data_IF_312758713241
#
_entry.id   IF_312758713241
#
_cell.length_a   1.000
_cell.length_b   1.000
_cell.length_c   1.000
_cell.angle_alpha   90.00
_cell.angle_beta   90.00
_cell.angle_gamma   90.00
#
_symmetry.space_group_name_H-M   'P 1'
#
loop_
_entity.id
_entity.type
_entity.pdbx_description
1 polymer ?
#
# COMPACT_ATOMS: atom_id res chain seq x y z
N UNK A 1 25.41 17.97 -18.68
CA UNK A 1 24.41 16.88 -18.14
C UNK A 1 23.59 15.97 -18.80
N UNK A 2 23.31 15.76 -20.16
CA UNK A 2 22.65 14.66 -20.58
C UNK A 2 23.70 13.29 -21.03
N UNK A 3 24.66 13.71 -20.75
CA UNK A 3 25.66 12.20 -20.86
C UNK A 3 25.74 11.61 -19.44
N UNK A 4 26.06 12.06 -18.65
CA UNK A 4 25.88 11.57 -17.37
C UNK A 4 24.38 10.06 -17.12
N UNK A 5 25.27 9.08 -16.76
CA UNK A 5 24.29 7.55 -16.49
C UNK A 5 24.39 7.31 -15.12
N UNK A 6 25.48 7.58 -14.98
CA UNK A 6 25.33 7.14 -13.00
C UNK A 6 25.80 8.43 -12.16
N UNK A 7 25.03 8.56 -10.77
CA UNK A 7 25.60 8.89 -9.94
C UNK A 7 25.98 8.13 -8.44
N UNK A 8 26.97 8.45 -8.37
CA UNK A 8 27.95 7.79 -7.21
C UNK A 8 28.39 8.83 -6.13
N UNK A 9 27.73 8.31 -4.94
CA UNK A 9 27.48 9.21 -3.60
C UNK A 9 28.36 8.19 -2.41
N UNK A 10 29.28 8.36 -2.15
CA UNK A 10 30.38 7.48 -0.91
C UNK A 10 30.54 8.69 0.42
N UNK A 11 29.62 8.56 1.13
CA UNK A 11 29.43 9.43 2.96
C UNK A 11 30.41 8.59 3.62
N UNK A 12 31.14 8.79 5.08
CA UNK A 12 31.92 8.64 5.67
C UNK A 12 31.16 9.05 7.30
N UNK A 13 30.62 7.76 8.11
CA UNK A 13 30.29 8.28 9.28
C UNK A 13 31.33 7.98 9.97
N UNK A 14 31.56 9.50 10.83
CA UNK A 14 32.84 9.34 11.69
C UNK A 14 32.10 9.29 13.58
N UNK A 15 30.72 8.88 13.75
CA UNK A 15 30.95 8.28 15.21
C UNK A 15 30.95 6.77 14.92
N UNK A 16 30.41 6.17 13.66
CA UNK A 16 30.66 4.98 13.61
C UNK A 16 31.91 4.17 13.08
N UNK A 17 32.59 5.17 12.23
CA UNK A 17 33.47 4.80 11.77
C UNK A 17 33.31 4.12 10.23
N UNK A 18 32.35 3.87 10.00
CA UNK A 18 32.14 3.49 8.25
C UNK A 18 31.82 4.46 7.03
N UNK A 19 31.87 3.85 6.07
CA UNK A 19 31.66 4.37 4.57
C UNK A 19 30.58 3.83 4.02
N UNK A 20 29.24 4.51 3.65
CA UNK A 20 28.63 4.12 2.82
C UNK A 20 28.69 4.30 1.28
N UNK A 21 28.64 3.60 0.48
CA UNK A 21 28.39 3.82 -0.73
C UNK A 21 26.82 3.66 -1.34
N UNK A 22 26.76 4.41 -2.21
CA UNK A 22 25.16 4.44 -2.65
C UNK A 22 25.32 5.23 -4.36
N UNK A 23 24.64 4.59 -5.32
CA UNK A 23 24.54 4.54 -6.82
C UNK A 23 23.33 4.50 -7.37
N UNK A 24 23.09 5.33 -8.06
CA UNK A 24 22.01 5.12 -9.30
C UNK A 24 22.92 5.15 -10.47
N UNK A 25 22.03 4.30 -11.54
CA UNK A 25 22.62 4.30 -12.58
C UNK A 25 21.14 3.69 -13.63
N UNK A 26 21.79 4.29 -14.77
CA UNK A 26 20.09 4.33 -15.87
C UNK A 26 20.97 2.91 -16.85
N UNK A 27 19.83 1.81 -16.89
CA UNK A 27 20.08 0.46 -17.20
C UNK A 27 18.68 0.89 -18.44
N UNK A 28 18.71 0.66 -19.31
CA UNK A 28 17.75 0.05 -20.20
C UNK A 28 16.86 1.18 -20.69
N UNK A 29 17.34 2.45 -20.58
CA UNK A 29 16.63 3.79 -20.55
C UNK A 29 16.08 3.91 -18.87
N UNK A 30 16.42 3.11 -18.05
CA UNK A 30 15.41 3.43 -16.73
C UNK A 30 16.59 3.32 -15.48
N UNK A 31 16.35 4.52 -15.00
CA UNK A 31 16.84 4.51 -13.38
C UNK A 31 16.88 3.55 -12.24
N UNK A 32 17.73 2.74 -11.92
CA UNK A 32 18.03 1.51 -10.81
C UNK A 32 18.90 2.01 -9.78
N UNK A 33 19.14 1.50 -8.84
CA UNK A 33 19.92 1.19 -7.50
C UNK A 33 19.89 0.07 -8.09
N UNK A 34 21.26 0.21 -8.14
CA UNK A 34 22.16 -1.38 -8.11
C UNK A 34 22.46 -2.19 -6.73
N UNK A 35 22.35 -1.26 -6.36
CA UNK A 35 22.65 -2.12 -4.42
C UNK A 35 21.44 -2.61 -4.37
N UNK A 36 20.37 -2.30 -4.96
CA UNK A 36 18.94 -3.47 -4.84
C UNK A 36 18.43 -3.64 -5.96
N UNK A 37 19.71 -4.72 -6.57
CA UNK A 37 18.81 -5.88 -7.10
C UNK A 37 18.51 -4.76 -8.74
N UNK A 38 19.10 -3.72 -8.86
CA UNK A 38 18.59 -2.67 -9.83
C UNK A 38 17.21 -2.61 -9.72
N UNK A 39 16.14 -1.77 -8.30
CA UNK A 39 15.06 -1.62 -8.23
C UNK A 39 14.62 -0.14 -8.63
N UNK A 40 14.06 0.28 -9.54
CA UNK A 40 13.65 1.75 -10.00
C UNK A 40 14.15 2.81 -8.85
N UNK A 41 14.88 3.24 -9.73
CA UNK A 41 14.58 4.73 -8.76
C UNK A 41 13.80 5.79 -9.35
N UNK A 42 12.61 5.81 -8.72
CA UNK A 42 11.31 6.45 -9.27
C UNK A 42 11.21 7.49 -8.52
N UNK A 43 11.41 7.95 -7.88
CA UNK A 43 11.67 9.40 -7.15
C UNK A 43 12.24 10.58 -8.12
N UNK A 44 11.96 10.68 -9.09
CA UNK A 44 12.05 12.13 -10.12
C UNK A 44 12.71 12.91 -9.44
N UNK A 45 12.04 13.75 -8.93
CA UNK A 45 12.37 14.87 -8.81
C UNK A 45 13.76 14.89 -7.55
N UNK A 46 13.77 13.78 -7.08
CA UNK A 46 15.33 13.51 -6.25
C UNK A 46 16.60 13.82 -6.98
N UNK A 47 16.03 12.70 -8.44
CA UNK A 47 17.08 12.51 -9.24
C UNK A 47 16.93 13.34 -10.23
N UNK A 48 16.42 14.44 -10.31
CA UNK A 48 16.77 15.61 -11.21
C UNK A 48 17.26 16.88 -10.16
N UNK A 49 16.94 16.96 -9.23
CA UNK A 49 18.18 17.57 -7.92
C UNK A 49 19.18 16.79 -7.95
N UNK A 50 19.50 16.09 -7.42
CA UNK A 50 20.97 15.19 -7.87
C UNK A 50 21.50 15.63 -9.14
N UNK A 51 20.65 15.22 -10.44
CA UNK A 51 22.10 15.39 -11.55
C UNK A 51 22.41 16.81 -12.09
N UNK A 52 21.35 17.79 -11.57
CA UNK A 52 21.99 19.16 -11.17
C UNK A 52 22.79 19.89 -10.34
N UNK A 53 22.82 19.57 -9.18
CA UNK A 53 23.95 19.57 -8.32
C UNK A 53 25.27 20.07 -8.79
N UNK A 54 25.72 19.67 -9.73
CA UNK A 54 27.25 19.60 -10.30
C UNK A 54 27.12 20.43 -11.47
N UNK A 55 26.08 20.56 -11.99
CA UNK A 55 25.87 21.33 -13.02
C UNK A 55 26.15 22.99 -12.69
N UNK A 56 26.86 24.05 -13.31
CA UNK A 56 27.15 25.52 -12.67
C UNK A 56 27.54 26.18 -11.72
N UNK A 57 28.70 25.26 -11.14
CA UNK A 57 29.18 25.15 -9.72
C UNK A 57 30.12 26.60 -9.44
N UNK A 58 30.13 27.31 -9.50
CA UNK A 58 31.16 28.95 -9.39
C UNK A 58 31.55 28.84 -8.28
N UNK A 59 33.13 28.73 -8.62
CA UNK A 59 34.37 29.09 -7.47
C UNK A 59 34.29 30.35 -7.09
N UNK A 60 33.37 30.25 -5.70
CA UNK A 60 33.44 31.83 -4.96
C UNK A 60 35.13 32.25 -4.17
N UNK A 61 35.93 31.15 -4.18
CA UNK A 61 37.43 31.37 -3.55
C UNK A 61 38.09 30.24 -3.60
N UNK A 62 39.23 30.14 -3.25
CA UNK A 62 40.17 29.31 -3.40
C UNK A 62 41.02 29.70 -1.84
N UNK A 63 40.75 29.04 -1.09
CA UNK A 63 41.37 28.53 0.03
C UNK A 63 42.41 28.32 0.72
N UNK A 64 43.60 27.21 -0.32
CA UNK A 64 44.35 26.58 -0.32
C UNK A 64 44.86 26.05 -1.24
N UNK A 65 45.79 25.72 -1.25
CA UNK A 65 46.61 25.13 -2.65
C UNK A 65 47.57 23.96 -2.07
N UNK A 66 47.50 23.77 -0.68
CA UNK A 66 48.71 22.65 -0.09
C UNK A 66 47.52 21.56 0.46
N UNK A 67 47.71 19.79 0.38
CA UNK A 67 47.11 19.26 0.23
C UNK A 67 47.34 18.64 2.24
N UNK A 68 48.48 19.06 2.44
CA UNK A 68 48.27 19.11 4.44
C UNK A 68 46.15 19.42 5.21
N UNK A 69 46.03 20.47 4.23
CA UNK A 69 45.44 21.23 4.96
C UNK A 69 43.69 20.64 4.81
N UNK A 70 43.83 19.59 3.82
CA UNK A 70 42.51 18.35 3.38
C UNK A 70 41.89 17.95 4.40
N UNK A 71 42.78 17.93 5.67
CA UNK A 71 41.62 17.07 6.90
C UNK A 71 41.32 18.77 7.34
N UNK A 72 41.51 19.72 7.32
CA UNK A 72 41.13 20.86 8.62
C UNK A 72 39.85 21.27 7.60
N UNK A 73 39.97 21.22 6.60
CA UNK A 73 38.55 21.60 5.44
C UNK A 73 38.02 20.84 5.36
N UNK A 74 38.13 19.26 6.02
CA UNK A 74 37.05 18.21 5.57
C UNK A 74 36.60 17.70 4.41
N UNK A 75 37.92 17.61 3.51
CA UNK A 75 38.17 17.72 2.06
C UNK A 75 38.99 16.23 1.73
N UNK A 76 38.94 15.63 2.55
CA UNK A 76 39.59 13.95 2.48
C UNK A 76 38.93 13.05 1.91
N UNK A 77 38.81 12.81 0.80
CA UNK A 77 38.27 12.15 0.01
C UNK A 77 37.93 10.76 0.66
N UNK A 78 36.79 9.90 0.63
CA UNK A 78 36.44 8.83 1.38
C UNK A 78 36.58 7.84 0.40
N UNK A 79 36.96 6.68 0.71
CA UNK A 79 36.82 4.97 0.01
C UNK A 79 35.61 4.28 0.78
N UNK A 80 35.36 3.53 -0.45
CA UNK A 80 34.51 2.78 1.03
C UNK A 80 34.94 2.16 1.43
N UNK A 81 36.00 2.01 2.06
CA UNK A 81 36.39 1.16 3.69
C UNK A 81 37.44 2.42 4.23
N UNK A 82 36.52 3.20 4.13
CA UNK A 82 37.91 4.43 4.99
C UNK A 82 38.47 3.32 6.58
N UNK A 83 39.22 4.05 7.08
CA UNK A 83 39.81 3.70 8.22
C UNK A 83 38.60 3.87 8.84
N UNK A 84 38.39 3.27 10.44
CA UNK A 84 37.86 4.02 11.65
C UNK A 84 38.94 4.87 12.25
N UNK A 85 38.15 6.11 12.67
CA UNK A 85 39.08 7.27 13.38
C UNK A 85 39.45 8.43 12.25
N UNK A 86 39.71 8.37 11.20
CA UNK A 86 39.93 9.10 10.17
C UNK A 86 39.34 10.30 10.00
N UNK A 87 39.83 11.53 10.29
CA UNK A 87 39.01 13.25 10.42
C UNK A 87 39.18 13.97 9.63
N UNK A 88 38.27 14.49 8.91
CA UNK A 88 38.48 15.77 7.82
C UNK A 88 38.13 14.88 6.76
N UNK A 89 37.03 14.00 6.63
CA UNK A 89 36.68 13.08 5.26
C UNK A 89 35.41 13.59 5.30
N UNK A 90 35.23 14.02 3.54
CA UNK A 90 34.39 14.52 2.90
C UNK A 90 33.38 13.88 2.47
N UNK A 91 32.11 14.29 2.05
CA UNK A 91 31.26 13.49 0.99
C UNK A 91 31.37 14.01 -0.76
N UNK A 92 31.84 12.33 -1.13
CA UNK A 92 32.30 12.24 -2.26
C UNK A 92 30.88 12.43 -3.65
N UNK A 93 31.10 12.75 -4.22
CA UNK A 93 30.10 12.97 -5.80
C UNK A 93 30.50 12.84 -6.73
N UNK A 94 30.08 12.17 -7.83
CA UNK A 94 30.44 11.36 -8.92
C UNK A 94 29.32 10.90 -10.00
N UNK A 95 29.95 11.57 -11.11
CA UNK A 95 29.23 11.54 -12.12
C UNK A 95 29.98 10.57 -13.19
N UNK A 96 29.28 9.70 -13.88
CA UNK A 96 29.81 9.00 -14.93
C UNK A 96 29.11 8.74 -16.32
N UNK A 97 29.47 8.46 -17.38
CA UNK A 97 28.90 8.65 -18.60
C UNK A 97 28.52 6.82 -18.96
N UNK A 98 28.06 6.89 -19.77
CA UNK A 98 27.14 5.20 -20.17
C UNK A 98 28.85 4.41 -20.21
N UNK A 99 30.11 4.63 -20.61
CA UNK A 99 31.32 3.99 -20.60
C UNK A 99 31.69 3.74 -19.07
N UNK A 100 31.13 4.56 -18.01
CA UNK A 100 31.94 4.52 -16.87
C UNK A 100 33.08 5.65 -16.58
N UNK A 101 33.29 6.50 -17.92
CA UNK A 101 34.18 7.67 -18.13
C UNK A 101 33.73 8.86 -16.66
N UNK A 102 34.58 9.26 -15.86
CA UNK A 102 34.26 10.32 -14.79
C UNK A 102 33.78 11.78 -15.88
N UNK A 103 32.60 12.24 -15.59
CA UNK A 103 32.28 13.42 -16.06
C UNK A 103 32.28 14.28 -14.87
N UNK A 104 32.19 14.42 -14.06
CA UNK A 104 32.92 15.01 -12.67
C UNK A 104 32.65 14.57 -11.40
N UNK A 105 33.35 14.71 -10.76
CA UNK A 105 33.76 14.39 -9.36
C UNK A 105 34.18 15.57 -8.14
N UNK A 106 33.81 15.04 -7.19
CA UNK A 106 33.97 16.40 -5.86
C UNK A 106 33.46 15.49 -4.73
N UNK A 107 34.95 16.12 -3.97
CA UNK A 107 34.61 16.11 -2.55
C UNK A 107 34.24 17.12 -1.39
N UNK A 108 33.03 17.03 -1.27
CA UNK A 108 32.23 18.40 -0.14
C UNK A 108 32.61 17.91 1.30
N UNK A 109 33.35 19.01 1.67
CA UNK A 109 33.29 19.12 2.68
C UNK A 109 32.69 20.05 4.23
N UNK A 110 33.54 20.22 5.08
CA UNK A 110 32.86 21.58 6.12
C UNK A 110 32.32 22.33 5.34
N UNK A 111 31.32 22.70 6.34
CA UNK A 111 30.79 24.27 6.29
C UNK A 111 31.37 25.46 6.01
N UNK A 112 31.54 26.34 5.28
CA UNK A 112 32.19 27.90 6.06
C UNK A 112 31.43 28.05 7.24
N UNK A 113 31.88 28.89 7.88
CA UNK A 113 31.64 29.47 9.22
C UNK A 113 30.74 30.92 9.22
N UNK A 114 29.69 30.78 9.66
CA UNK A 114 28.78 31.78 9.39
C UNK A 114 27.94 32.02 8.24
N UNK A 115 28.06 31.05 6.91
CA UNK A 115 27.71 31.07 6.23
C UNK A 115 27.44 29.21 5.67
N UNK A 116 25.78 29.20 5.84
CA UNK A 116 25.54 27.61 5.68
C UNK A 116 24.67 27.45 4.25
N UNK A 117 25.06 28.15 3.49
CA UNK A 117 25.32 27.72 2.18
C UNK A 117 26.49 27.69 1.28
N UNK A 118 27.66 27.60 1.75
CA UNK A 118 29.10 27.86 1.55
C UNK A 118 29.59 26.34 1.88
N UNK A 119 30.21 25.65 0.79
CA UNK A 119 30.81 24.49 1.60
C UNK A 119 32.43 24.22 1.10
N UNK A 120 33.33 24.09 2.28
CA UNK A 120 34.45 23.63 1.14
C UNK A 120 34.62 22.22 0.64
N UNK A 121 35.15 22.30 -0.77
CA UNK A 121 35.18 21.29 -1.79
C UNK A 121 36.92 21.18 -2.42
N UNK A 122 37.01 19.67 -2.87
CA UNK A 122 38.30 19.69 -3.67
C UNK A 122 37.41 18.53 -4.64
N UNK A 123 38.43 18.98 -6.02
CA UNK A 123 38.49 17.76 -7.05
C UNK A 123 39.15 17.03 -6.74
N UNK A 124 39.20 15.81 -6.77
CA UNK A 124 40.13 14.51 -6.50
C UNK A 124 40.65 14.73 -7.28
N UNK A 125 42.70 14.53 -6.78
CA UNK A 125 43.78 14.49 -7.45
C UNK A 125 44.10 15.42 -7.80
N UNK A 126 43.79 16.65 -6.88
CA UNK A 126 44.06 18.09 -6.70
C UNK A 126 44.73 18.61 -5.35
N UNK A 127 45.50 19.36 -4.98
CA UNK A 127 45.72 19.59 -3.95
C UNK A 127 44.57 20.93 -3.40
N UNK A 128 44.45 21.82 -4.37
CA UNK A 128 43.57 23.27 -4.29
C UNK A 128 42.40 23.01 -3.31
N UNK A 129 41.82 23.17 -2.42
CA UNK A 129 40.94 23.74 -2.09
C UNK A 129 40.10 24.72 -2.08
N UNK A 130 38.79 25.13 -2.54
CA UNK A 130 37.76 25.95 -2.99
C UNK A 130 36.92 26.06 -2.25
N UNK A 131 36.11 27.64 -2.34
CA UNK A 131 34.69 27.68 -1.71
C UNK A 131 33.75 28.10 -2.80
N UNK A 132 32.29 27.21 -2.41
CA UNK A 132 31.37 26.93 -3.77
C UNK A 132 30.51 27.01 -2.87
N UNK A 133 29.11 26.93 -3.37
CA UNK A 133 27.94 27.12 -2.94
C UNK A 133 27.23 26.15 -3.15
N UNK A 134 26.92 24.69 -2.25
CA UNK A 134 26.18 23.77 -2.52
C UNK A 134 25.58 23.16 -1.73
N UNK A 135 25.13 22.42 -2.38
CA UNK A 135 23.57 21.52 -0.99
C UNK A 135 23.56 20.46 -1.48
N UNK A 136 24.81 19.88 -0.34
CA UNK A 136 25.04 18.46 -0.08
C UNK A 136 23.62 17.85 0.07
N UNK A 137 22.62 18.02 0.92
CA UNK A 137 21.38 17.17 1.55
C UNK A 137 21.10 16.83 -0.08
N UNK A 138 20.90 17.61 -1.55
CA UNK A 138 20.07 16.91 -2.60
C UNK A 138 21.04 15.59 -2.96
N UNK A 139 21.84 14.89 -2.24
CA UNK A 139 22.33 13.19 -2.55
C UNK A 139 22.29 12.94 -1.14
N UNK A 140 21.54 11.97 -1.23
CA UNK A 140 21.84 10.84 -0.30
C UNK A 140 22.31 9.55 -0.93
N UNK A 141 22.28 8.75 0.76
CA UNK A 141 23.38 7.27 0.50
C UNK A 141 22.05 6.48 0.94
N UNK A 142 21.04 6.39 1.50
CA UNK A 142 19.48 5.88 1.52
C UNK A 142 19.04 5.40 0.79
N UNK A 143 18.24 4.11 0.94
CA UNK A 143 17.33 3.55 -0.37
C UNK A 143 16.18 4.21 -0.82
N UNK A 144 15.40 4.62 0.64
CA UNK A 144 13.82 5.61 0.80
C UNK A 144 14.15 7.06 -0.02
N UNK A 145 15.72 7.84 -0.20
CA UNK A 145 15.25 8.50 -0.71
C UNK A 145 15.57 9.02 -2.55
N UNK A 146 15.46 7.97 -2.96
CA UNK A 146 15.67 7.40 -4.14
C UNK A 146 14.34 7.09 -5.14
N UNK A 147 13.49 6.20 -4.16
CA UNK A 147 12.21 5.39 -4.54
C UNK A 147 10.65 6.43 -3.79
N UNK A 148 9.96 6.42 -4.91
CA UNK A 148 8.79 6.53 -4.25
C UNK A 148 8.07 5.45 -3.27
N UNK A 149 8.25 5.88 -1.52
CA UNK A 149 7.95 4.92 -0.45
C UNK A 149 7.00 4.83 -0.11
N UNK A 150 5.81 5.30 -0.89
CA UNK A 150 4.07 4.35 -0.78
C UNK A 150 4.09 3.38 -1.34
N UNK A 151 3.90 2.61 -0.67
CA UNK A 151 3.99 1.29 -1.03
C UNK A 151 2.62 1.05 -1.75
N UNK A 152 1.70 1.61 -0.99
CA UNK A 152 -0.06 0.82 -1.90
C UNK A 152 -0.58 2.06 -2.73
N UNK A 153 0.11 3.44 -2.64
CA UNK A 153 -0.42 4.40 -2.92
C UNK A 153 -2.26 3.96 -2.62
N UNK A 154 -2.17 4.36 -1.48
CA UNK A 154 -3.77 4.11 -0.88
C UNK A 154 -4.06 5.87 -0.59
N UNK A 155 -5.45 6.01 -0.35
CA UNK A 155 -5.72 6.92 0.28
C UNK A 155 -6.41 6.70 1.63
N UNK A 156 -6.51 6.61 2.43
CA UNK A 156 -7.35 6.15 3.88
C UNK A 156 -8.74 6.31 3.72
N UNK A 157 -8.82 7.78 2.82
CA UNK A 157 -10.40 8.36 3.13
C UNK A 157 -11.27 7.32 2.03
N UNK A 158 -10.32 6.69 0.98
CA UNK A 158 -11.09 6.22 -0.29
C UNK A 158 -11.17 4.21 0.18
N UNK A 159 -10.99 4.11 1.80
CA UNK A 159 -11.42 2.77 2.35
C UNK A 159 -12.79 2.78 2.95
N UNK A 160 -13.01 1.48 1.90
CA UNK A 160 -15.05 1.09 2.18
C UNK A 160 -14.73 -0.19 3.33
N UNK A 161 -13.75 -0.92 3.51
CA UNK A 161 -13.73 -1.65 4.74
C UNK A 161 -12.47 -2.52 4.73
N UNK A 162 -12.09 -3.12 6.08
CA UNK A 162 -11.15 -4.22 6.02
C UNK A 162 -11.07 -5.10 6.52
N UNK A 163 -10.45 -6.63 6.15
CA UNK A 163 -10.43 -7.82 6.54
C UNK A 163 -9.70 -7.86 7.39
N UNK A 164 -9.25 -8.45 8.53
CA UNK A 164 -8.41 -9.24 9.20
C UNK A 164 -8.62 -10.42 9.43
N UNK A 165 -7.31 -11.07 8.88
CA UNK A 165 -7.24 -12.38 8.91
C UNK A 165 -6.03 -13.02 9.67
N UNK A 166 -6.23 -13.02 11.52
CA UNK A 166 -5.16 -13.47 12.23
C UNK A 166 -4.96 -14.95 12.11
N UNK A 167 -3.91 -15.56 11.18
CA UNK A 167 -3.18 -16.48 11.11
C UNK A 167 -2.19 -16.87 11.66
N UNK A 168 -1.35 -17.90 11.98
CA UNK A 168 0.06 -18.14 11.90
C UNK A 168 0.03 -19.77 11.00
N UNK A 169 1.27 -19.91 10.28
CA UNK A 169 1.89 -20.82 9.71
C UNK A 169 3.17 -21.08 9.84
N UNK A 170 3.31 -22.29 10.29
CA UNK A 170 4.53 -23.11 10.48
C UNK A 170 4.85 -24.57 9.28
N UNK A 171 6.11 -24.19 8.90
CA UNK A 171 6.75 -25.44 7.90
C UNK A 171 6.70 -26.46 9.14
N UNK A 172 6.37 -27.60 8.34
CA UNK A 172 6.13 -28.82 9.53
C UNK A 172 6.79 -29.88 8.12
N UNK A 173 8.00 -31.01 8.41
CA UNK A 173 8.49 -31.92 7.63
C UNK A 173 7.69 -33.16 7.84
N UNK A 174 7.12 -33.89 6.87
CA UNK A 174 6.36 -35.24 7.02
C UNK A 174 7.22 -35.90 6.08
N UNK A 175 7.08 -37.25 6.08
CA UNK A 175 7.71 -38.34 5.20
C UNK A 175 7.24 -37.94 3.74
N UNK A 176 6.12 -36.80 3.29
CA UNK A 176 5.62 -36.90 1.78
C UNK A 176 6.32 -35.16 1.58
N UNK A 177 6.75 -34.57 1.97
CA UNK A 177 7.41 -33.36 1.83
C UNK A 177 7.12 -32.32 3.12
N UNK A 178 7.67 -31.54 2.58
CA UNK A 178 7.08 -30.06 3.38
C UNK A 178 5.49 -29.73 3.74
N UNK A 179 5.04 -29.97 4.85
CA UNK A 179 3.86 -29.63 5.10
C UNK A 179 3.78 -28.47 5.65
N UNK A 180 2.31 -27.75 5.81
CA UNK A 180 2.39 -26.79 6.82
C UNK A 180 1.41 -26.97 7.88
N UNK A 181 1.85 -26.48 8.97
CA UNK A 181 0.48 -26.35 10.38
C UNK A 181 0.10 -24.84 10.42
N UNK A 182 -1.58 -24.77 9.95
CA UNK A 182 -2.08 -23.42 10.21
C UNK A 182 -2.92 -23.20 11.18
N UNK A 183 -2.88 -22.48 11.62
CA UNK A 183 -3.69 -21.93 13.05
C UNK A 183 -4.18 -20.81 12.82
N UNK A 184 -5.57 -20.56 12.33
CA UNK A 184 -6.30 -19.16 11.81
C UNK A 184 -7.14 -19.04 13.25
N UNK A 185 -6.46 -17.83 13.90
CA UNK A 185 -7.28 -17.60 15.57
C UNK A 185 -8.64 -16.82 14.81
N UNK A 186 -8.44 -15.51 13.99
CA UNK A 186 -9.25 -14.59 14.26
C UNK A 186 -9.79 -14.49 12.68
N UNK A 187 -10.88 -13.76 11.50
CA UNK A 187 -11.62 -13.52 10.54
C UNK A 187 -12.21 -12.48 10.94
N UNK A 188 -12.31 -10.97 10.68
CA UNK A 188 -13.26 -9.82 11.13
C UNK A 188 -13.21 -9.42 10.20
N UNK A 189 -14.04 -8.54 9.80
CA UNK A 189 -14.78 -7.59 9.00
C UNK A 189 -15.00 -6.58 9.24
N UNK A 190 -14.34 -5.45 8.83
CA UNK A 190 -15.21 -3.47 9.74
C UNK A 190 -15.16 -3.04 8.58
N UNK A 191 -16.50 -1.94 8.49
CA UNK A 191 -16.58 -1.52 7.47
C UNK A 191 -16.26 0.01 7.98
N UNK A 192 -15.73 0.99 6.87
CA UNK A 192 -15.52 2.27 7.36
C UNK A 192 -16.91 3.01 7.30
N UNK A 193 -17.32 3.72 7.60
CA UNK A 193 -18.38 4.75 7.34
C UNK A 193 -17.68 6.30 7.37
N UNK A 194 -17.55 6.58 5.68
CA UNK A 194 -16.71 8.00 6.06
C UNK A 194 -17.56 9.17 5.96
N UNK A 195 -18.83 9.04 6.08
CA UNK A 195 -20.44 10.11 6.54
C UNK A 195 -20.19 10.26 7.90
N UNK A 196 -20.23 9.43 8.78
CA UNK A 196 -20.25 9.44 10.54
C UNK A 196 -18.82 9.46 10.73
N UNK A 197 -17.79 9.36 10.09
CA UNK A 197 -16.40 8.94 10.76
C UNK A 197 -16.40 8.19 11.43
N UNK A 198 -17.04 6.62 11.20
CA UNK A 198 -17.48 5.39 12.27
C UNK A 198 -16.92 4.56 11.39
N UNK A 199 -16.33 3.57 12.58
CA UNK A 199 -16.09 2.28 12.17
C UNK A 199 -17.27 1.24 12.61
N UNK A 200 -17.96 0.10 11.64
CA UNK A 200 -18.65 -0.84 11.85
C UNK A 200 -18.59 -2.10 11.89
N UNK A 201 -18.85 -3.20 13.11
CA UNK A 201 -18.56 -4.28 12.83
C UNK A 201 -19.07 -4.86 11.97
N UNK A 202 -18.92 -5.44 10.39
CA UNK A 202 -19.93 -6.31 9.30
C UNK A 202 -19.66 -7.85 9.83
N UNK A 203 -18.94 -8.34 10.42
CA UNK A 203 -18.40 -9.56 10.49
C UNK A 203 -17.32 -9.63 11.44
N UNK A 204 -17.32 -11.02 12.56
CA UNK A 204 -16.23 -11.78 13.07
C UNK A 204 -16.42 -13.05 13.27
N UNK A 205 -15.45 -14.09 13.40
CA UNK A 205 -15.63 -15.26 13.41
C UNK A 205 -14.04 -15.63 14.14
N UNK A 206 -14.29 -16.70 15.20
CA UNK A 206 -13.08 -16.83 15.88
C UNK A 206 -13.13 -18.40 15.63
N UNK A 207 -11.82 -18.54 16.21
CA UNK A 207 -11.14 -20.01 16.47
C UNK A 207 -12.33 -20.63 17.62
N UNK A 208 -13.00 -21.86 17.35
CA UNK A 208 -13.90 -22.58 17.99
C UNK A 208 -13.51 -24.28 17.70
N UNK A 209 -13.09 -25.06 18.50
CA UNK A 209 -13.23 -26.08 17.80
C UNK A 209 -12.33 -26.50 16.55
N UNK A 210 -12.86 -27.42 15.73
CA UNK A 210 -12.36 -27.47 14.52
C UNK A 210 -12.03 -26.12 13.05
N UNK A 211 -12.51 -25.32 13.60
CA UNK A 211 -12.65 -24.18 12.47
C UNK A 211 -13.32 -23.00 13.00
N UNK A 212 -13.53 -22.06 12.68
CA UNK A 212 -13.88 -20.86 12.55
C UNK A 212 -15.57 -20.48 12.46
N UNK A 213 -15.93 -19.72 13.71
CA UNK A 213 -17.57 -19.75 13.57
C UNK A 213 -17.87 -18.31 14.38
N UNK A 214 -18.61 -17.98 13.60
CA UNK A 214 -19.41 -16.51 13.38
C UNK A 214 -19.75 -16.12 15.19
N UNK A 215 -19.46 -15.04 15.71
CA UNK A 215 -19.81 -14.52 17.00
C UNK A 215 -19.54 -13.19 17.24
N UNK A 216 -20.77 -13.17 17.64
CA UNK A 216 -20.78 -11.37 18.17
C UNK A 216 -20.45 -11.07 19.50
N UNK A 217 -19.92 -9.28 19.48
CA UNK A 217 -19.69 -8.48 20.49
C UNK A 217 -20.47 -8.89 21.77
N UNK A 218 -20.13 -9.33 22.59
CA UNK A 218 -20.93 -9.47 23.83
C UNK A 218 -20.93 -7.58 24.57
N UNK A 219 -22.15 -7.54 25.27
CA UNK A 219 -22.80 -6.82 25.57
C UNK A 219 -21.99 -5.50 26.26
N UNK A 220 -20.95 -6.02 27.07
CA UNK A 220 -19.91 -5.22 27.59
C UNK A 220 -18.72 -4.97 26.68
N UNK A 221 -18.73 -5.55 25.44
CA UNK A 221 -17.73 -5.47 24.30
C UNK A 221 -17.83 -4.05 22.85
N UNK A 222 -17.06 -3.23 22.73
CA UNK A 222 -17.32 -2.66 21.68
C UNK A 222 -15.63 -2.65 21.12
N UNK A 223 -16.09 -1.86 19.49
CA UNK A 223 -14.55 -1.48 18.54
C UNK A 223 -13.55 -0.99 19.65
N UNK A 224 -12.61 -0.93 19.43
CA UNK A 224 -11.64 -0.10 19.73
C UNK A 224 -11.51 0.41 18.31
N UNK A 225 -12.32 1.36 18.58
CA UNK A 225 -11.87 2.77 17.11
C UNK A 225 -10.53 3.02 17.51
N UNK A 226 -9.89 3.30 18.14
CA UNK A 226 -8.61 3.98 18.15
C UNK A 226 -7.24 2.83 17.39
N UNK A 227 -7.72 1.73 17.89
CA UNK A 227 -6.94 0.62 17.57
C UNK A 227 -6.86 0.73 15.93
N UNK A 228 -8.16 1.13 15.13
CA UNK A 228 -8.51 0.90 13.93
C UNK A 228 -8.51 1.90 12.92
N UNK A 229 -8.50 3.31 13.64
CA UNK A 229 -7.63 4.69 13.47
C UNK A 229 -6.38 4.56 12.90
N UNK A 230 -5.69 3.81 14.09
CA UNK A 230 -4.15 3.79 13.77
C UNK A 230 -4.04 2.82 12.78
N UNK A 231 -4.68 1.66 12.64
CA UNK A 231 -4.84 0.77 11.04
C UNK A 231 -4.65 1.55 10.22
N UNK A 232 -5.87 1.99 10.31
CA UNK A 232 -5.93 3.27 8.89
C UNK A 232 -5.45 3.90 8.40
N UNK A 233 -4.62 4.42 9.52
CA UNK A 233 -3.09 5.60 9.27
C UNK A 233 -2.43 4.99 8.67
N UNK A 234 -1.83 3.44 8.97
CA UNK A 234 -0.96 2.81 9.12
C UNK A 234 -0.80 2.18 7.47
N UNK A 235 -2.63 2.07 7.22
CA UNK A 235 -2.39 1.14 5.78
C UNK A 235 -2.03 2.62 4.70
N UNK A 236 -2.11 4.12 4.96
CA UNK A 236 -2.49 5.29 4.17
C UNK A 236 -0.43 5.83 4.17
N UNK A 237 -0.02 5.28 5.46
CA UNK A 237 1.44 6.08 5.50
C UNK A 237 2.54 4.64 5.35
N UNK A 238 2.04 2.88 4.43
CA UNK A 238 2.83 2.39 4.67
C UNK A 238 4.15 1.94 3.76
N UNK A 239 5.18 2.69 4.28
CA UNK A 239 6.67 2.88 3.58
C UNK A 239 6.93 1.68 3.30
N UNK A 240 7.96 2.10 2.47
CA UNK A 240 8.98 0.81 1.86
C UNK A 240 10.16 0.93 2.32
N UNK A 241 10.86 0.29 3.27
CA UNK A 241 12.08 0.16 4.01
C UNK A 241 13.30 -0.31 3.27
N UNK A 242 12.94 -1.36 2.64
CA UNK A 242 13.41 -2.37 1.42
C UNK A 242 13.06 -3.09 0.67
N UNK A 243 13.74 -4.06 -0.02
CA UNK A 243 12.84 -4.75 -1.58
C UNK A 243 13.99 -6.01 -1.46
N UNK A 244 13.31 -6.78 -1.98
CA UNK A 244 14.01 -8.11 -2.41
C UNK A 244 13.01 -8.99 -4.07
N UNK A 245 14.29 -9.40 -4.51
CA UNK A 245 13.29 -9.91 -5.80
C UNK A 245 12.91 -11.21 -4.99
N UNK A 246 11.50 -10.97 -5.74
CA UNK A 246 10.65 -12.05 -5.79
C UNK A 246 11.19 -13.35 -7.08
N UNK A 247 11.10 -14.49 -6.66
CA UNK A 247 11.75 -15.58 -7.31
C UNK A 247 10.85 -16.03 -8.91
N UNK A 248 11.81 -16.25 -9.80
CA UNK A 248 11.51 -16.45 -11.16
C UNK A 248 10.06 -17.65 -10.85
N UNK A 249 9.01 -17.38 -12.05
CA UNK A 249 7.61 -18.88 -11.69
C UNK A 249 6.36 -17.58 -10.65
N UNK A 250 6.35 -16.92 -10.10
CA UNK A 250 5.68 -16.29 -9.59
C UNK A 250 4.48 -15.43 -10.49
N UNK A 251 3.40 -15.36 -11.08
CA UNK A 251 2.82 -14.74 -11.93
C UNK A 251 2.42 -13.21 -10.95
N UNK A 252 2.06 -12.81 -11.71
CA UNK A 252 1.55 -11.38 -11.59
C UNK A 252 0.06 -10.94 -10.36
N UNK A 253 -0.43 -12.11 -10.19
CA UNK A 253 -1.37 -12.41 -9.96
C UNK A 253 -1.25 -13.46 -8.52
N UNK A 254 -0.05 -13.32 -8.19
CA UNK A 254 0.28 -14.66 -7.18
C UNK A 254 -0.10 -15.95 -7.10
N UNK A 255 -0.51 -16.33 -8.59
CA UNK A 255 -1.11 -17.69 -8.57
C UNK A 255 0.37 -18.28 -8.78
N UNK A 256 0.75 -18.99 -8.03
CA UNK A 256 2.25 -20.32 -8.33
C UNK A 256 1.66 -20.61 -9.64
N UNK A 257 2.48 -20.63 -10.88
CA UNK A 257 2.16 -21.67 -11.81
C UNK A 257 3.12 -22.73 -11.57
N UNK A 258 2.57 -24.31 -12.07
CA UNK A 258 3.05 -25.16 -11.87
C UNK A 258 4.51 -25.33 -11.00
N UNK A 259 4.91 -24.68 -12.25
CA UNK A 259 6.62 -24.42 -12.70
C UNK A 259 7.22 -23.67 -11.32
N UNK A 260 6.05 -22.99 -10.37
CA UNK A 260 7.33 -22.76 -9.03
C UNK A 260 7.33 -23.56 -7.56
N UNK A 261 6.18 -25.09 -8.51
CA UNK A 261 6.39 -26.08 -7.33
C UNK A 261 7.32 -26.59 -7.50
N UNK A 262 8.32 -26.92 -9.30
CA UNK A 262 8.82 -27.50 -9.70
C UNK A 262 10.67 -26.54 -9.51
N UNK A 263 10.54 -25.61 -8.99
CA UNK A 263 11.68 -24.78 -8.87
C UNK A 263 11.79 -24.79 -7.11
N UNK A 264 12.40 -25.99 -6.77
CA UNK A 264 12.68 -25.71 -5.71
C UNK A 264 13.52 -24.97 -5.12
N UNK A 265 14.71 -23.71 -5.63
CA UNK A 265 15.20 -22.74 -5.26
C UNK A 265 14.42 -21.67 -5.21
N UNK A 266 13.15 -21.56 -5.67
CA UNK A 266 12.32 -20.46 -5.58
C UNK A 266 10.92 -20.75 -4.86
N UNK A 267 10.76 -21.80 -4.18
CA UNK A 267 9.95 -22.31 -3.45
C UNK A 267 10.71 -22.13 -2.30
N UNK A 268 12.10 -22.79 -1.84
CA UNK A 268 13.08 -22.22 -0.25
C UNK A 268 13.37 -20.59 -0.23
N UNK A 269 13.16 -19.70 -1.25
CA UNK A 269 13.42 -18.50 -1.20
C UNK A 269 12.18 -17.88 -0.91
N UNK A 270 10.61 -18.56 -1.41
CA UNK A 270 9.27 -18.14 -0.56
C UNK A 270 9.47 -18.65 0.99
N UNK A 271 9.59 -19.47 1.13
CA UNK A 271 9.52 -20.09 2.59
C UNK A 271 10.70 -19.51 3.55
N UNK A 272 11.96 -19.38 3.00
CA UNK A 272 12.72 -18.63 3.85
C UNK A 272 12.08 -16.76 3.96
N UNK A 273 11.23 -16.33 3.31
CA UNK A 273 10.57 -14.74 3.28
C UNK A 273 9.34 -15.05 4.00
N UNK A 274 8.93 -16.50 4.12
CA UNK A 274 7.61 -16.61 5.08
C UNK A 274 6.29 -16.76 4.49
N UNK A 275 6.44 -17.21 3.15
CA UNK A 275 5.20 -17.12 1.87
C UNK A 275 5.41 -18.48 1.49
N UNK A 276 3.94 -19.27 1.70
CA UNK A 276 4.37 -21.17 1.76
C UNK A 276 3.07 -21.54 0.38
N UNK A 277 3.41 -22.08 -0.63
CA UNK A 277 2.83 -22.33 -1.24
C UNK A 277 2.40 -23.53 -1.16
N UNK A 278 0.92 -23.49 -0.92
CA UNK A 278 0.04 -24.85 -0.22
C UNK A 278 -0.69 -25.33 -1.79
N UNK A 279 -0.71 -26.75 -1.69
CA UNK A 279 -1.61 -27.17 -2.59
C UNK A 279 -3.09 -27.50 -2.60
N UNK A 280 -4.06 -26.54 -3.25
CA UNK A 280 -5.96 -27.01 -2.39
C UNK A 280 -6.01 -28.75 -3.25
N UNK A 281 -6.66 -29.39 -2.45
CA UNK A 281 -6.71 -30.66 -2.44
C UNK A 281 -7.85 -30.85 -3.87
N UNK A 282 -7.00 -31.39 -4.82
CA UNK A 282 -7.93 -32.18 -6.19
C UNK A 282 -8.03 -31.21 -7.28
N UNK A 283 -7.34 -29.97 -7.70
CA UNK A 283 -6.90 -28.79 -8.49
C UNK A 283 -5.75 -28.65 -8.94
N UNK A 284 -5.66 -27.77 -10.01
CA UNK A 284 -4.22 -27.21 -10.48
C UNK A 284 -3.98 -25.47 -8.99
N UNK A 285 -4.77 -25.36 -8.89
CA UNK A 285 -4.68 -24.47 -7.90
C UNK A 285 -3.47 -24.40 -6.75
N UNK A 286 -2.95 -23.39 -6.48
CA UNK A 286 -1.72 -23.31 -5.31
C UNK A 286 -2.13 -21.71 -5.18
N UNK A 287 -2.53 -21.87 -3.46
CA UNK A 287 -2.77 -21.09 -2.60
C UNK A 287 -1.36 -20.62 -1.98
N UNK A 288 -1.47 -19.46 -1.64
CA UNK A 288 -0.26 -19.09 -0.94
C UNK A 288 -0.46 -18.15 -0.09
N UNK A 289 -0.18 -18.89 1.33
CA UNK A 289 -0.15 -18.56 2.67
C UNK A 289 1.18 -17.85 3.25
N UNK A 290 0.53 -16.95 4.00
CA UNK A 290 1.66 -16.31 5.08
C UNK A 290 2.02 -17.03 5.86
N UNK A 291 3.57 -16.37 6.46
CA UNK A 291 4.07 -16.61 7.84
C UNK A 291 2.88 -16.32 9.68
N UNK A 292 2.76 -15.12 8.86
CA UNK A 292 1.98 -13.95 10.01
C UNK A 292 0.47 -13.09 9.87
N UNK A 293 -0.19 -14.42 9.00
CA UNK A 293 -1.42 -13.19 8.34
C UNK A 293 -1.50 -12.73 7.67
N UNK A 294 -2.46 -12.29 7.48
CA UNK A 294 -3.29 -11.54 5.94
C UNK A 294 -4.27 -9.83 6.73
N UNK A 295 -3.91 -9.11 5.98
CA UNK A 295 -5.22 -8.16 5.64
C UNK A 295 -5.34 -7.68 4.30
N UNK A 296 -6.84 -7.74 4.15
CA UNK A 296 -6.98 -7.31 2.98
C UNK A 296 -7.88 -5.89 3.18
N UNK A 297 -7.20 -4.83 2.27
CA UNK A 297 -8.20 -3.42 2.07
C UNK A 297 -8.88 -3.23 1.04
N UNK A 298 -9.85 -2.60 0.95
CA UNK A 298 -11.10 -2.80 -0.12
C UNK A 298 -11.20 -0.85 -0.15
N UNK A 299 -10.87 -0.44 -1.26
CA UNK A 299 -11.55 1.06 -1.36
C UNK A 299 -12.39 0.97 -2.02
N UNK A 300 -13.73 2.18 -2.06
CA UNK A 300 -14.95 2.24 -2.50
C UNK A 300 -14.80 2.57 -3.95
N UNK A 301 -13.62 2.82 -4.65
CA UNK A 301 -13.44 2.55 -6.04
C UNK A 301 -12.97 1.25 -7.03
N UNK A 302 -13.12 0.18 -5.98
CA UNK A 302 -13.42 -0.96 -5.91
C UNK A 302 -11.94 -1.91 -6.36
N UNK A 303 -11.20 -1.50 -5.72
CA UNK A 303 -9.50 -1.79 -5.54
C UNK A 303 -9.45 -2.71 -4.15
N UNK A 304 -9.18 -4.16 -4.37
CA UNK A 304 -8.85 -5.04 -3.07
C UNK A 304 -7.18 -4.98 -2.79
N UNK A 305 -6.96 -4.47 -1.72
CA UNK A 305 -5.36 -4.77 -1.45
C UNK A 305 -5.49 -5.98 -0.43
N UNK A 306 -4.79 -6.84 -0.97
CA UNK A 306 -3.59 -8.39 -0.29
C UNK A 306 -2.57 -7.75 0.19
N UNK A 307 -2.32 -7.91 1.91
CA UNK A 307 -0.63 -7.73 2.43
C UNK A 307 -1.20 -8.81 3.20
N UNK A 308 -0.30 -9.67 2.59
CA UNK A 308 0.70 -11.07 3.11
C UNK A 308 1.78 -10.75 3.90
N UNK A 309 1.89 -10.80 5.29
CA UNK A 309 3.02 -10.69 5.97
C UNK A 309 3.29 -12.24 6.70
N UNK A 310 5.05 -11.82 5.68
CA UNK A 310 6.12 -13.17 5.73
C UNK A 310 7.07 -12.43 6.99
N UNK A 311 8.23 -13.43 7.20
CA UNK A 311 8.86 -13.48 8.68
C UNK A 311 9.74 -11.88 8.81
N UNK A 312 10.19 -12.00 9.67
CA UNK A 312 11.37 -10.78 10.12
C UNK A 312 12.31 -10.50 9.34
N UNK A 313 12.25 -9.85 8.80
CA UNK A 313 13.68 -9.25 7.85
C UNK A 313 15.02 -8.82 8.92
N UNK A 314 15.61 -9.75 9.84
CA UNK A 314 16.63 -9.34 10.66
C UNK A 314 17.83 -8.41 9.87
N UNK A 315 17.74 -8.52 8.78
CA UNK A 315 19.06 -7.60 8.11
C UNK A 315 18.52 -6.46 7.26
N UNK A 316 17.54 -6.67 7.08
CA UNK A 316 16.88 -5.52 5.40
C UNK A 316 16.91 -3.85 5.34
N UNK A 317 17.58 -3.70 6.81
CA UNK A 317 17.39 -1.95 6.82
C UNK A 317 18.80 -1.13 7.36
N UNK A 318 19.29 0.10 7.19
CA UNK A 318 20.33 0.95 6.74
C UNK A 318 20.86 0.40 8.37
N UNK A 319 21.80 -0.30 8.63
CA UNK A 319 23.09 -0.22 9.84
C UNK A 319 22.65 0.90 10.98
N UNK A 320 22.25 2.32 10.45
CA UNK A 320 22.05 3.39 11.34
C UNK A 320 20.79 3.06 12.09
N UNK A 321 20.09 2.61 11.69
CA UNK A 321 18.69 2.91 12.44
C UNK A 321 18.35 1.20 13.27
N UNK A 322 19.27 0.29 13.19
CA UNK A 322 19.13 -1.22 13.14
C UNK A 322 18.92 -1.71 14.42
N UNK A 323 17.98 -0.76 15.13
CA UNK A 323 17.72 -1.29 16.81
C UNK A 323 15.94 -2.17 16.39
N UNK A 324 15.12 -1.41 15.16
CA UNK A 324 13.95 -1.59 14.76
C UNK A 324 13.97 -2.88 13.76
N UNK A 325 12.94 -3.46 14.35
CA UNK A 325 12.81 -4.88 13.39
C UNK A 325 12.17 -4.72 12.36
N UNK A 326 12.25 -5.42 11.10
CA UNK A 326 11.44 -5.16 9.76
C UNK A 326 10.83 -6.64 9.39
N UNK A 327 10.07 -6.41 8.10
CA UNK A 327 9.29 -7.77 8.16
C UNK A 327 8.53 -7.89 6.90
N UNK A 328 9.08 -9.01 5.93
CA UNK A 328 8.60 -8.99 4.74
C UNK A 328 6.79 -8.89 4.71
N UNK A 329 6.94 -8.26 3.39
CA UNK A 329 5.21 -8.31 2.77
C UNK A 329 5.33 -8.77 1.92
N UNK A 330 4.10 -9.16 1.26
CA UNK A 330 3.66 -9.42 -0.50
C UNK A 330 2.57 -8.36 -0.73
N UNK A 331 2.15 -8.18 -1.51
CA UNK A 331 1.02 -7.03 -2.06
C UNK A 331 0.25 -7.58 -3.06
N UNK A 332 -0.64 -7.91 -3.39
CA UNK A 332 -1.21 -7.78 -4.67
C UNK A 332 -2.60 -6.64 -4.61
N UNK A 333 -3.04 -6.42 -5.95
CA UNK A 333 -4.05 -6.12 -6.05
C UNK A 333 -5.44 -6.81 -6.80
N UNK A 334 -6.27 -6.17 -6.48
CA UNK A 334 -7.72 -7.10 -7.32
C UNK A 334 -8.98 -6.18 -7.92
N UNK A 335 -9.63 -6.53 -8.65
CA UNK A 335 -10.76 -6.00 -8.70
C UNK A 335 -11.67 -5.86 -7.60
N UNK A 336 -12.29 -5.74 -7.02
CA UNK A 336 -13.47 -5.73 -5.87
C UNK A 336 -14.88 -5.77 -6.81
N UNK A 337 -15.83 -7.02 -7.35
CA UNK A 337 -16.73 -7.25 -7.98
C UNK A 337 -17.64 -7.17 -7.53
N UNK A 338 -17.29 -7.50 -5.70
CA UNK A 338 -18.62 -7.30 -5.04
C UNK A 338 -18.80 -5.47 -4.48
N UNK A 339 -17.64 -4.68 -4.85
CA UNK A 339 -17.99 -3.08 -4.69
C UNK A 339 -18.53 -2.36 -6.01
N UNK A 340 -19.05 -3.62 -7.29
CA UNK A 340 -19.12 -3.11 -8.27
C UNK A 340 -20.57 -3.96 -8.33
N UNK A 341 -21.43 -3.95 -7.56
CA UNK A 341 -22.82 -4.46 -7.81
C UNK A 341 -23.20 -3.50 -9.46
N UNK A 342 -24.38 -4.59 -10.50
CA UNK A 342 -24.91 -4.08 -11.73
C UNK A 342 -25.98 -3.27 -11.51
N UNK A 343 -25.97 -2.26 -12.41
CA UNK A 343 -26.74 -1.19 -12.29
C UNK A 343 -28.28 -1.94 -12.26
N UNK A 344 -29.30 -1.50 -11.16
CA UNK A 344 -30.55 -1.27 -11.88
C UNK A 344 -31.20 -0.63 -12.91
N UNK A 345 -31.18 -1.35 -13.68
CA UNK A 345 -32.67 -0.53 -14.93
C UNK A 345 -33.77 -0.74 -15.12
N UNK A 346 -34.35 0.68 -15.18
CA UNK A 346 -35.69 0.52 -15.53
C UNK A 346 -36.22 0.24 -16.76
N UNK A 347 -37.41 -0.99 -16.53
CA UNK A 347 -37.66 -1.20 -17.95
C UNK A 347 -38.47 -0.17 -18.87
N UNK A 348 -38.05 -0.55 -20.28
CA UNK A 348 -38.59 0.55 -21.77
C UNK A 348 -39.73 -0.06 -21.63
N UNK A 349 -40.47 1.04 -21.78
CA UNK A 349 -42.19 0.64 -21.58
C UNK A 349 -42.38 1.05 -23.41
N UNK A 350 -42.86 -0.41 -23.51
CA UNK A 350 -43.20 -1.04 -24.81
C UNK A 350 -44.49 0.53 -25.66
N UNK A 351 -43.78 1.24 -26.44
CA UNK A 351 -45.31 2.02 -27.25
C UNK A 351 -45.86 1.31 -27.74
N UNK A 352 -45.89 0.44 -28.16
CA UNK A 352 -46.52 -0.06 -29.60
C UNK A 352 -47.27 -1.03 -29.03
N UNK A 353 -47.15 -2.32 -27.63
CA UNK A 353 -48.50 -2.83 -27.31
C UNK A 353 -49.59 -2.27 -26.90
N UNK A 354 -49.89 -0.81 -26.38
CA UNK A 354 -51.33 -0.32 -26.30
C UNK A 354 -51.93 0.40 -27.53
N UNK A 355 -51.04 0.21 -28.62
CA UNK A 355 -51.77 0.64 -29.99
C UNK A 355 -52.88 -0.37 -30.24
N UNK A 356 -52.42 -1.33 -30.07
CA UNK A 356 -53.51 -2.74 -30.47
C UNK A 356 -54.80 -2.89 -29.71
N UNK A 357 -54.67 -2.80 -28.76
CA UNK A 357 -56.05 -2.74 -27.60
C UNK A 357 -56.95 -1.23 -28.50
N UNK A 358 -56.61 -0.41 -28.90
CA UNK A 358 -57.54 1.30 -28.99
C UNK A 358 -57.94 0.97 -30.59
N UNK A 359 -57.09 0.21 -31.43
CA UNK A 359 -57.55 -0.27 -32.89
C UNK A 359 -58.70 -1.11 -32.79
N UNK A 360 -59.00 -1.82 -31.81
CA UNK A 360 -60.10 -2.97 -32.05
C UNK A 360 -61.47 -2.04 -31.49
N UNK A 361 -61.14 -0.95 -30.67
CA UNK A 361 -62.44 -0.71 -30.49
C UNK A 361 -63.10 0.96 -30.95
N UNK A 362 -62.29 0.80 -32.27
CA UNK A 362 -63.09 2.15 -33.22
C UNK A 362 -63.46 1.32 -34.63
N UNK A 363 -63.62 0.25 -34.98
CA UNK A 363 -64.26 -0.59 -35.57
C UNK A 363 -66.04 -0.89 -36.11
N UNK A 364 -66.19 -0.77 -34.90
CA UNK A 364 -67.83 -0.47 -35.19
C UNK A 364 -68.35 1.09 -34.55
N UNK A 365 -68.94 1.29 -35.51
CA UNK A 365 -69.96 2.57 -35.51
C UNK A 365 -69.39 4.26 -35.57
N UNK A 366 -70.21 4.37 -37.18
CA UNK A 366 -69.59 5.90 -37.29
C UNK A 366 -70.62 7.04 -37.12
N UNK A 367 -70.43 8.01 -37.47
CA UNK A 367 -70.77 8.91 -37.06
C UNK A 367 -70.82 10.25 -35.91
N UNK A 368 -70.15 11.01 -36.21
CA UNK A 368 -69.85 12.47 -35.62
C UNK A 368 -68.88 13.49 -36.11
N UNK A 369 -68.72 13.93 -37.29
CA UNK A 369 -67.78 14.92 -37.35
C UNK A 369 -68.25 16.26 -36.59
N UNK A 370 -67.33 16.08 -35.62
CA UNK A 370 -67.31 17.71 -34.69
C UNK A 370 -66.46 17.61 -33.58
N UNK A 371 -66.18 16.47 -32.77
CA UNK A 371 -65.49 16.03 -31.72
C UNK A 371 -64.11 15.47 -32.32
N UNK A 372 -64.21 15.07 -33.21
CA UNK A 372 -62.66 14.60 -33.97
C UNK A 372 -61.42 14.56 -33.53
N UNK A 373 -61.81 15.91 -33.40
CA UNK A 373 -60.14 16.50 -33.15
C UNK A 373 -59.61 17.02 -31.96
N UNK A 374 -60.64 16.33 -30.79
CA UNK A 374 -59.83 16.69 -29.70
C UNK A 374 -59.46 15.23 -28.81
N UNK A 375 -60.08 14.66 -29.29
CA UNK A 375 -59.86 13.12 -29.18
C UNK A 375 -58.05 12.33 -29.76
N UNK A 376 -58.07 13.16 -30.97
CA UNK A 376 -57.02 12.34 -31.40
C UNK A 376 -56.10 13.42 -31.17
N UNK A 377 -56.08 14.45 -30.55
CA UNK A 377 -54.80 15.34 -30.07
C UNK A 377 -54.62 14.58 -28.63
N UNK A 378 -55.53 14.24 -28.03
CA UNK A 378 -55.22 13.38 -26.47
C UNK A 378 -54.73 12.37 -26.51
N UNK A 379 -54.73 11.18 -27.23
CA UNK A 379 -54.40 10.54 -27.85
C UNK A 379 -53.08 10.75 -28.54
N UNK A 380 -52.20 11.54 -29.54
CA UNK A 380 -50.69 12.26 -30.14
C UNK A 380 -50.23 12.43 -28.39
N UNK A 381 -50.58 13.00 -27.88
CA UNK A 381 -50.10 13.98 -26.76
C UNK A 381 -50.13 12.53 -25.75
N UNK A 382 -50.58 11.30 -25.47
CA UNK A 382 -50.09 10.37 -24.70
C UNK A 382 -49.43 9.64 -24.96
N UNK A 383 -49.02 9.56 -26.61
CA UNK A 383 -48.28 8.62 -27.53
C UNK A 383 -46.74 9.65 -27.51
N UNK A 384 -46.77 11.23 -27.12
CA UNK A 384 -45.38 11.85 -27.17
C UNK A 384 -45.25 11.64 -25.45
N UNK A 385 -46.19 11.73 -24.56
CA UNK A 385 -45.61 11.67 -23.45
C UNK A 385 -44.77 9.94 -22.86
N UNK A 386 -45.50 9.28 -23.63
CA UNK A 386 -45.35 7.82 -23.41
C UNK A 386 -43.37 7.58 -24.36
N UNK A 387 -43.52 8.23 -25.41
CA UNK A 387 -41.91 8.29 -25.51
C UNK A 387 -41.04 9.52 -25.27
N UNK A 388 -41.52 10.84 -24.55
CA UNK A 388 -40.99 11.10 -23.96
C UNK A 388 -40.40 10.72 -22.51
N UNK A 389 -41.00 8.84 -22.39
CA UNK A 389 -40.76 8.85 -21.00
C UNK A 389 -39.51 7.33 -21.07
N UNK A 390 -40.19 7.30 -22.07
CA UNK A 390 -39.21 5.73 -22.62
C UNK A 390 -37.67 6.49 -23.30
N UNK A 391 -37.95 7.40 -23.89
CA UNK A 391 -36.47 8.00 -24.09
C UNK A 391 -35.61 8.51 -23.29
N UNK A 392 -36.50 8.81 -21.76
CA UNK A 392 -35.86 9.52 -20.72
C UNK A 392 -35.06 8.04 -19.59
N UNK A 393 -35.89 7.10 -19.72
CA UNK A 393 -35.27 5.53 -19.19
C UNK A 393 -34.60 5.12 -20.37
N UNK A 394 -34.38 5.15 -21.19
CA UNK A 394 -33.40 4.62 -22.14
C UNK A 394 -32.12 5.26 -22.35
N UNK A 395 -32.02 7.07 -22.03
CA UNK A 395 -31.25 7.80 -21.33
C UNK A 395 -30.44 7.43 -20.13
N UNK A 396 -31.31 7.53 -18.77
CA UNK A 396 -31.18 7.10 -17.81
C UNK A 396 -30.79 5.28 -17.45
N UNK A 397 -31.15 4.43 -17.72
CA UNK A 397 -30.43 3.56 -18.41
C UNK A 397 -28.83 3.37 -18.71
N UNK A 398 -28.37 3.86 -19.96
CA UNK A 398 -27.52 4.31 -20.91
C UNK A 398 -26.39 4.92 -19.63
N UNK A 399 -26.76 6.00 -19.15
CA UNK A 399 -26.02 6.51 -18.26
C UNK A 399 -25.86 5.67 -17.36
N UNK A 400 -26.35 5.00 -16.29
CA UNK A 400 -26.18 4.07 -15.15
C UNK A 400 -25.24 2.71 -15.69
N UNK A 401 -25.03 2.39 -16.94
CA UNK A 401 -24.34 1.67 -17.67
C UNK A 401 -22.74 2.40 -18.03
N UNK A 402 -23.11 3.26 -18.60
CA UNK A 402 -21.68 4.14 -18.53
C UNK A 402 -20.72 4.13 -17.57
N UNK A 403 -21.75 4.49 -16.17
CA UNK A 403 -20.91 4.97 -15.10
C UNK A 403 -20.59 3.66 -14.43
N UNK A 404 -21.36 2.41 -14.78
CA UNK A 404 -20.71 1.44 -14.26
C UNK A 404 -19.26 1.30 -14.80
N UNK A 405 -19.62 1.02 -16.42
CA UNK A 405 -18.15 0.77 -16.88
C UNK A 405 -17.04 1.58 -16.57
N UNK A 406 -17.20 2.68 -16.65
CA UNK A 406 -15.82 3.70 -16.47
C UNK A 406 -15.70 3.04 -14.87
N UNK A 407 -16.30 3.27 -13.86
CA UNK A 407 -16.26 2.75 -12.75
C UNK A 407 -15.27 1.18 -12.52
N UNK A 408 -15.71 0.25 -13.20
CA UNK A 408 -14.97 -0.81 -13.22
C UNK A 408 -13.59 -0.62 -14.27
N UNK A 409 -13.39 0.04 -15.44
CA UNK A 409 -12.65 0.24 -16.36
C UNK A 409 -11.55 1.24 -15.19
N UNK A 410 -11.57 2.01 -14.79
CA UNK A 410 -10.60 2.76 -13.49
C UNK A 410 -9.73 1.83 -12.33
N UNK A 411 -11.00 0.92 -11.72
CA UNK A 411 -10.47 -0.24 -11.13
C UNK A 411 -9.49 -0.71 -12.05
N UNK A 412 -9.63 -1.76 -12.84
CA UNK A 412 -9.00 -2.39 -13.77
C UNK A 412 -7.62 -2.04 -14.49
N UNK A 413 -7.52 -0.61 -14.27
CA UNK A 413 -5.98 0.33 -14.82
C UNK A 413 -5.68 0.26 -13.42
N UNK A 414 -6.19 0.86 -12.01
CA UNK A 414 -5.12 1.08 -11.15
C UNK A 414 -4.81 -0.19 -10.85
N UNK A 415 -5.49 -1.20 -10.72
CA UNK A 415 -5.24 -2.25 -10.21
C UNK A 415 -3.69 -2.95 -11.62
N UNK A 416 -3.77 -2.71 -12.32
CA UNK A 416 -2.64 -3.45 -13.62
C UNK A 416 -1.82 -2.31 -13.31
N UNK A 417 -1.41 -1.26 -12.80
CA UNK A 417 -0.45 -0.66 -12.11
C UNK A 417 0.13 -0.41 -11.44
N UNK A 418 -0.83 -1.07 -9.81
CA UNK A 418 0.01 -1.68 -8.74
C UNK A 418 0.53 -3.17 -9.14
N UNK A 419 -0.22 -3.92 -9.98
CA UNK A 419 0.50 -5.31 -10.04
C UNK A 419 1.79 -5.28 -10.75
N UNK A 420 1.93 -4.16 -12.28
CA UNK A 420 3.09 -4.20 -12.41
C UNK A 420 4.22 -3.55 -11.33
N UNK A 421 3.52 -2.68 -10.27
CA UNK A 421 4.60 -1.77 -9.59
C UNK A 421 5.16 -3.82 -8.69
N UNK A 422 4.40 -4.17 -7.58
CA UNK A 422 4.72 -5.14 -7.30
C UNK A 422 5.20 -6.54 -7.48
N UNK A 423 5.18 -6.69 -9.02
CA UNK A 423 4.58 -7.80 -9.77
C UNK A 423 6.76 -8.78 -9.47
N UNK A 424 7.60 -7.92 -9.42
CA UNK A 424 8.95 -8.23 -9.00
C UNK A 424 9.60 -8.40 -8.06
N UNK A 425 8.69 -7.86 -7.13
CA UNK A 425 9.12 -7.60 -5.58
C UNK A 425 8.60 -7.87 -4.43
N UNK A 426 9.52 -8.61 -3.18
CA UNK A 426 9.16 -8.65 -2.22
C UNK A 426 9.25 -7.22 -1.47
N UNK A 427 8.78 -6.42 -0.32
CA UNK A 427 9.02 -5.41 0.23
C UNK A 427 9.06 -5.90 2.05
N UNK A 428 10.07 -5.00 2.18
CA UNK A 428 10.23 -4.98 3.72
C UNK A 428 9.57 -3.74 4.33
N UNK A 429 8.62 -3.70 5.28
CA UNK A 429 7.98 -2.82 6.35
C UNK A 429 8.86 -2.55 7.66
N UNK A 430 8.37 -1.78 8.32
CA UNK A 430 8.67 -1.72 10.06
C UNK A 430 7.78 -2.68 10.83
N UNK A 431 8.52 -3.41 11.11
CA UNK A 431 7.59 -4.26 12.37
C UNK A 431 6.93 -3.46 13.50
N UNK A 432 7.17 -2.51 13.55
CA UNK A 432 5.97 -0.92 14.11
C UNK A 432 4.65 -1.19 13.75
N UNK A 433 4.82 -0.62 12.10
CA UNK A 433 4.13 -0.47 11.76
C UNK A 433 3.03 -1.76 10.92
N UNK A 434 4.00 -2.82 10.67
CA UNK A 434 2.89 -4.16 11.03
C UNK A 434 2.29 -4.71 11.83
N UNK A 435 2.65 -4.50 13.06
CA UNK A 435 1.89 -4.65 14.64
C UNK A 435 0.38 -3.39 14.61
N UNK A 436 0.54 -2.03 13.40
CA UNK A 436 -0.59 -1.09 13.84
C UNK A 436 -1.64 -1.80 12.29
N UNK A 437 -0.97 -2.64 11.43
CA UNK A 437 -2.05 -3.02 10.36
C UNK A 437 -2.82 -4.71 10.88
N UNK A 438 -1.66 -5.20 11.13
CA UNK A 438 -2.20 -6.84 11.69
C UNK A 438 -2.31 -6.87 13.00
N UNK A 439 -3.64 -6.81 13.05
CA UNK A 439 -4.56 -6.86 14.49
C UNK A 439 -4.63 -8.03 15.00
N UNK A 440 -4.92 -7.99 16.35
CA UNK A 440 -5.75 -9.71 16.79
C UNK A 440 -7.03 -8.92 17.46
N UNK A 441 -7.35 -10.22 18.01
CA UNK A 441 -8.83 -10.04 18.60
C UNK A 441 -8.98 -8.99 19.66
N UNK A 442 -7.89 -8.81 20.58
CA UNK A 442 -7.38 -8.30 21.81
C UNK A 442 -7.24 -6.37 21.04
N UNK A 443 -6.53 -6.39 19.78
CA UNK A 443 -6.36 -5.00 19.34
C UNK A 443 -8.13 -4.80 19.30
N UNK A 444 -8.85 -5.04 18.33
CA UNK A 444 -9.84 -4.26 17.87
C UNK A 444 -11.35 -4.63 18.68
N UNK A 445 -11.48 -5.45 19.92
CA UNK A 445 -12.14 -5.16 20.49
C UNK A 445 -11.82 -4.82 22.49
N UNK A 446 -12.56 -3.98 23.04
CA UNK A 446 -12.32 -3.19 24.35
C UNK A 446 -13.82 -3.61 25.00
N UNK A 447 -13.56 -3.64 26.17
CA UNK A 447 -14.83 -3.44 27.33
C UNK A 447 -14.96 -1.74 27.04
N UNK A 448 -16.48 -1.61 26.89
CA UNK A 448 -17.05 -0.80 27.02
C UNK A 448 -16.68 0.28 28.64
N UNK A 449 -16.30 1.66 28.27
CA UNK A 449 -16.01 2.41 29.56
C UNK A 449 -17.28 2.73 29.95
N UNK A 450 -18.05 1.70 31.11
CA UNK A 450 -19.00 1.67 32.07
C UNK A 450 -19.15 2.98 33.08
N UNK A 451 -19.90 4.05 32.93
CA UNK A 451 -19.75 5.26 33.67
C UNK A 451 -19.98 4.32 35.22
N UNK A 452 -18.85 5.22 36.12
CA UNK A 452 -18.84 4.41 37.36
C UNK A 452 -20.15 4.57 38.66
N UNK A 453 -21.08 5.07 37.72
CA UNK A 453 -22.40 5.61 38.46
C UNK A 453 -23.76 4.36 38.37
N UNK A 454 -23.50 4.23 37.18
CA UNK A 454 -24.07 2.44 36.73
C UNK A 454 -23.14 1.31 37.81
N UNK A 455 -23.65 0.84 38.99
CA UNK A 455 -23.37 -0.39 39.88
C UNK A 455 -22.35 -1.00 40.03
N UNK A 456 -21.64 -0.07 41.03
CA UNK A 456 -20.67 -1.27 42.70
C UNK A 456 -21.70 -1.72 42.76
N UNK A 457 -21.42 -3.06 42.63
CA UNK A 457 -22.12 -4.28 43.74
C UNK A 457 -22.33 -4.02 45.04
N UNK A 458 -21.99 -2.79 45.73
CA UNK A 458 -22.91 -3.10 46.84
C UNK A 458 -24.22 -2.70 46.96
N UNK A 459 -24.64 -1.57 46.26
CA UNK A 459 -26.11 -0.98 46.01
C UNK A 459 -27.25 -1.64 45.88
N UNK A 460 -26.34 -2.92 44.45
CA UNK A 460 -27.28 -3.87 43.82
C UNK A 460 -27.70 -5.01 45.41
N UNK A 461 -26.43 -5.14 45.83
CA UNK A 461 -26.42 -6.22 46.98
C UNK A 461 -27.80 -5.43 48.26
N UNK A 462 -27.54 -4.37 48.54
CA UNK A 462 -28.72 -3.62 49.61
C UNK A 462 -30.13 -3.44 48.97
N UNK A 463 -30.45 -3.34 47.46
CA UNK A 463 -32.04 -3.61 46.93
C UNK A 463 -32.18 -4.90 47.30
N UNK A 464 -31.25 -5.88 46.99
CA UNK A 464 -31.92 -7.50 47.35
C UNK A 464 -32.27 -7.54 48.48
N UNK A 465 -31.68 -6.67 49.83
CA UNK A 465 -31.41 -7.06 51.56
C UNK A 465 -33.20 -6.13 51.74
N UNK A 466 -33.08 -4.85 51.00
CA UNK A 466 -34.39 -4.08 51.13
C UNK A 466 -36.04 -4.90 50.71
N UNK A 467 -35.71 -5.94 49.61
CA UNK A 467 -36.86 -6.45 48.51
C UNK A 467 -37.18 -7.95 49.27
N UNK A 468 -36.72 -8.43 50.66
CA UNK A 468 -36.89 -9.58 51.27
C UNK A 468 -37.03 -10.73 50.20
N UNK A 469 -36.30 -11.81 50.11
CA UNK A 469 -36.75 -13.23 50.18
C UNK A 469 -38.58 -13.68 50.84
N UNK A 470 -39.48 -13.66 49.87
CA UNK A 470 -40.47 -14.22 50.11
C UNK A 470 -40.47 -15.42 50.30
N UNK A 471 -39.73 -16.83 51.55
CA UNK A 471 -40.14 -17.53 51.48
C UNK A 471 -41.37 -18.45 51.05
N UNK A 472 -41.52 -19.10 49.94
CA UNK A 472 -42.91 -19.47 49.36
C UNK A 472 -43.00 -20.55 50.27
N UNK A 473 -44.15 -21.01 50.76
CA UNK A 473 -44.97 -21.95 51.47
C UNK A 473 -45.14 -23.15 50.59
N UNK A 474 -44.54 -23.84 50.90
CA UNK A 474 -44.94 -25.65 50.60
C UNK A 474 -45.04 -26.30 51.23
N UNK A 475 -45.76 -27.79 51.26
CA UNK A 475 -46.90 -27.80 50.81
C UNK A 475 -48.24 -27.71 51.77
#
# INVERSE_FOLDING_TARGET
>A
PFAAKSLKVVEYNAELGESKSFEVAQLNNQWVIPSHHNYPADAADRLKEAATLLLDLEVISKVSDDASSHELYGVVEPAENTEPGKKGVGKLIQLENEKGDRLAQIVVGAEVPEKSNLRHVRVPGQSAVYVVEIDPSKVSTKFEDWIEQDLLKLNAFDLAHVEIRDYSVQPTVTPQGIAVDYQQRLDMTVNWDSTESKWLLKELKESRGNGLETVQLMESEELNTKKLDDMKRALDELKIVNVEPKPAGLGEDLKADRGIQQNRESMMSLMDQGFFPVGMGGGDSVELLSSDGEVIAVTKDAVRYTLRFGRIAASAGDEEENSKLNRFVMVTAEVDEQSLPEPTLEEVPDVDAAGQSAEESVAEEGAAEEGAAEEGADADAAKAARQAERDRILKENQRKNDEYKDKRQKAADKVRELNYRFADWYYVIGEDVYKNIHLARADVVQEKDIPVDEQTGIDAFRALEEKGLKRGDQP
#
